data_IF_258889812741
#
_entry.id   IF_258889812741
#
_cell.length_a   1.000
_cell.length_b   1.000
_cell.length_c   1.000
_cell.angle_alpha   90.00
_cell.angle_beta   90.00
_cell.angle_gamma   90.00
#
_symmetry.space_group_name_H-M   'P 1'
#
loop_
_entity.id
_entity.type
_entity.pdbx_description
1 polymer ?
#
# COMPACT_ATOMS: atom_id res chain seq x y z
N UNK A 1 3.39 15.23 -3.70
CA UNK A 1 2.79 15.01 -2.27
C UNK A 1 3.23 16.12 -1.62
N UNK A 2 2.55 17.67 -1.37
CA UNK A 2 3.40 18.66 -0.18
C UNK A 2 2.59 18.05 0.63
N UNK A 3 3.64 17.78 1.43
CA UNK A 3 3.07 17.56 2.93
C UNK A 3 4.01 18.29 3.34
N UNK A 4 3.16 19.91 3.96
CA UNK A 4 3.33 20.52 4.94
C UNK A 4 3.51 19.79 6.28
N UNK A 5 4.85 20.46 7.31
CA UNK A 5 4.87 19.58 8.71
C UNK A 5 5.09 21.28 9.27
N UNK A 6 4.62 21.58 10.24
CA UNK A 6 5.03 22.47 11.25
C UNK A 6 5.62 21.76 12.66
N UNK A 7 7.30 22.07 12.38
CA UNK A 7 7.75 21.83 13.72
C UNK A 7 8.25 23.03 14.54
N UNK A 8 8.03 22.40 16.10
CA UNK A 8 8.63 23.31 16.98
C UNK A 8 9.74 22.91 17.85
N UNK A 9 11.15 23.39 17.35
CA UNK A 9 12.16 23.18 18.38
C UNK A 9 13.08 24.29 19.02
N UNK A 10 13.83 23.82 19.78
CA UNK A 10 14.94 24.67 20.30
C UNK A 10 16.09 24.21 20.68
N UNK A 11 17.22 25.15 20.55
CA UNK A 11 18.28 25.06 20.78
C UNK A 11 18.53 24.29 22.62
N UNK A 12 18.79 23.16 22.71
CA UNK A 12 19.42 22.16 24.38
C UNK A 12 20.63 22.61 24.56
N UNK A 13 21.55 22.50 23.50
CA UNK A 13 23.13 22.89 24.36
C UNK A 13 23.48 23.23 22.66
N UNK A 14 23.82 25.52 23.12
CA UNK A 14 24.53 25.87 22.52
C UNK A 14 26.01 25.48 21.37
N UNK A 15 26.71 24.93 22.14
CA UNK A 15 27.93 24.13 22.24
C UNK A 15 27.42 23.20 20.61
N UNK A 16 26.96 22.29 20.99
CA UNK A 16 26.84 21.79 19.82
C UNK A 16 26.10 21.95 18.68
N UNK A 17 24.89 23.18 18.89
CA UNK A 17 24.64 23.79 17.72
C UNK A 17 25.52 24.64 16.77
N UNK A 18 26.88 25.15 17.53
CA UNK A 18 27.32 25.95 16.94
C UNK A 18 28.61 25.59 16.14
N UNK A 19 28.71 24.30 16.73
CA UNK A 19 30.20 23.42 15.84
C UNK A 19 29.95 22.01 15.18
N UNK A 20 28.47 21.15 15.66
CA UNK A 20 28.70 20.25 15.01
C UNK A 20 27.77 20.78 14.04
N UNK A 21 26.90 21.70 13.34
CA UNK A 21 26.13 21.87 12.37
C UNK A 21 26.35 23.30 11.97
N UNK A 22 26.31 24.27 11.00
CA UNK A 22 26.93 25.34 10.28
C UNK A 22 25.77 26.16 10.84
N UNK A 23 24.76 26.12 9.64
CA UNK A 23 23.34 26.43 10.15
C UNK A 23 22.25 26.05 10.29
N UNK A 24 21.70 25.65 11.73
CA UNK A 24 20.71 24.72 12.81
C UNK A 24 19.54 25.26 11.81
N UNK A 25 19.13 26.27 11.61
CA UNK A 25 18.01 26.34 10.89
C UNK A 25 17.88 25.33 9.74
N UNK A 26 18.68 25.76 8.52
CA UNK A 26 18.90 24.73 7.47
C UNK A 26 18.75 23.35 7.77
N UNK A 27 19.56 22.80 8.59
CA UNK A 27 19.81 21.32 8.89
C UNK A 27 18.73 20.89 9.58
N UNK A 28 17.89 21.98 10.96
CA UNK A 28 16.38 21.35 10.81
C UNK A 28 15.32 21.25 9.49
N UNK A 29 15.23 22.03 9.39
CA UNK A 29 14.53 22.27 7.28
C UNK A 29 14.94 21.03 6.79
N UNK A 30 16.35 20.89 6.45
CA UNK A 30 16.27 19.71 5.78
C UNK A 30 16.14 18.39 6.23
N UNK A 31 16.05 18.11 8.06
CA UNK A 31 16.11 16.81 8.39
C UNK A 31 13.99 16.52 8.74
N UNK A 32 14.14 17.75 8.75
CA UNK A 32 11.97 17.67 8.99
C UNK A 32 11.87 17.29 7.45
N UNK A 33 12.29 17.82 6.47
CA UNK A 33 11.50 17.81 4.89
C UNK A 33 12.07 16.33 4.71
N UNK A 34 13.21 15.78 4.90
CA UNK A 34 13.39 13.85 4.42
C UNK A 34 12.99 13.00 5.52
N UNK A 35 12.38 13.50 7.10
CA UNK A 35 11.93 12.79 7.88
C UNK A 35 10.09 12.46 7.31
N UNK A 36 9.58 13.65 6.70
CA UNK A 36 8.08 13.87 6.47
C UNK A 36 8.36 13.02 5.18
N UNK A 37 9.14 13.02 4.11
CA UNK A 37 9.07 11.95 3.00
C UNK A 37 8.87 10.30 3.22
N UNK A 38 9.93 10.72 4.29
CA UNK A 38 10.46 9.12 5.08
C UNK A 38 8.33 8.26 5.50
N UNK A 39 8.15 8.97 6.27
CA UNK A 39 6.55 9.00 7.59
C UNK A 39 5.60 8.53 5.66
N UNK A 40 5.72 9.88 4.66
CA UNK A 40 4.58 9.62 3.60
C UNK A 40 4.75 8.39 2.66
N UNK A 41 6.19 7.96 2.61
CA UNK A 41 6.71 7.12 1.84
C UNK A 41 5.58 5.35 2.24
N UNK A 42 6.00 5.83 3.29
CA UNK A 42 5.82 4.42 4.65
C UNK A 42 4.27 3.95 4.77
N UNK A 43 3.48 4.92 4.72
CA UNK A 43 2.21 4.66 5.65
C UNK A 43 1.09 5.34 4.40
N UNK A 44 0.11 4.70 3.86
CA UNK A 44 -0.78 5.26 2.61
C UNK A 44 -1.74 6.69 3.41
N UNK A 45 -2.06 7.45 2.61
CA UNK A 45 -2.37 8.69 2.57
C UNK A 45 -4.01 8.47 4.14
N UNK A 46 -4.77 7.44 3.17
CA UNK A 46 -6.10 7.17 4.03
C UNK A 46 -6.14 5.59 3.83
N UNK A 47 -6.44 5.00 5.25
CA UNK A 47 -7.10 3.74 4.80
C UNK A 47 -7.63 2.84 6.28
N UNK A 48 -9.08 2.02 6.27
CA UNK A 48 -9.86 2.29 7.04
C UNK A 48 -9.26 0.49 7.84
N UNK A 49 -8.13 -0.14 7.34
CA UNK A 49 -7.42 -1.55 7.65
C UNK A 49 -6.08 -1.44 8.14
N UNK A 50 -5.36 -0.22 7.97
CA UNK A 50 -3.80 0.04 8.56
C UNK A 50 -3.32 1.19 8.56
N UNK A 51 -2.42 1.30 9.74
CA UNK A 51 -2.46 3.10 10.05
C UNK A 51 -2.16 3.86 9.00
N UNK A 52 -2.80 5.16 8.87
CA UNK A 52 -2.61 6.14 7.97
C UNK A 52 -2.17 7.57 8.56
N UNK A 53 -1.88 7.92 6.80
CA UNK A 53 -1.41 9.43 7.53
C UNK A 53 -2.57 10.11 8.34
N UNK A 54 -3.90 10.06 7.30
CA UNK A 54 -5.39 10.69 7.68
C UNK A 54 -5.74 10.18 9.30
N UNK A 55 -5.84 8.78 9.19
CA UNK A 55 -7.10 8.72 10.22
C UNK A 55 -6.30 8.10 11.64
N UNK A 56 -4.99 8.20 11.57
CA UNK A 56 -3.69 8.05 12.25
C UNK A 56 -2.55 9.19 12.74
N UNK A 57 -3.64 10.35 12.93
CA UNK A 57 -2.44 12.08 12.66
C UNK A 57 -1.75 11.81 13.89
N UNK A 58 -2.08 11.38 14.90
CA UNK A 58 -1.29 11.48 16.46
C UNK A 58 -0.24 10.24 16.41
N UNK A 59 -0.50 9.14 16.01
CA UNK A 59 0.47 8.01 16.12
C UNK A 59 1.44 8.68 15.02
N UNK A 60 1.17 9.19 13.96
CA UNK A 60 2.22 9.34 12.87
C UNK A 60 2.79 10.44 13.14
N UNK A 61 2.25 11.66 13.62
CA UNK A 61 2.77 12.66 14.39
C UNK A 61 4.25 11.88 15.48
N UNK A 62 4.06 11.05 16.47
CA UNK A 62 4.57 10.76 17.13
C UNK A 62 5.96 10.30 16.98
N UNK A 63 5.61 9.23 16.05
CA UNK A 63 6.96 8.68 14.92
C UNK A 63 7.25 9.62 14.56
N UNK A 64 7.18 10.54 14.16
CA UNK A 64 8.28 11.53 13.61
C UNK A 64 8.59 12.52 14.52
N UNK A 65 8.37 12.96 15.88
CA UNK A 65 8.75 13.27 16.24
C UNK A 65 10.09 12.69 17.16
N UNK A 66 9.88 11.25 17.21
CA UNK A 66 11.03 10.42 17.36
C UNK A 66 12.04 10.39 16.91
N UNK A 67 11.56 10.16 15.43
CA UNK A 67 12.54 10.08 14.48
C UNK A 67 13.25 11.11 14.28
N UNK A 68 12.72 12.15 14.37
CA UNK A 68 13.60 13.54 14.09
C UNK A 68 14.56 14.05 14.95
N UNK A 69 13.80 13.72 16.38
CA UNK A 69 14.78 13.67 17.67
C UNK A 69 15.72 12.70 17.56
N UNK A 70 15.83 11.40 17.06
CA UNK A 70 16.73 10.68 16.68
C UNK A 70 17.97 11.27 16.16
N UNK A 71 17.56 11.62 14.75
CA UNK A 71 18.45 12.56 13.77
C UNK A 71 18.58 13.74 14.09
N UNK A 72 18.41 14.47 14.65
CA UNK A 72 18.95 15.87 15.55
C UNK A 72 19.43 15.65 16.71
N UNK A 73 19.83 14.34 17.56
CA UNK A 73 20.47 14.11 18.74
C UNK A 73 21.75 14.88 18.54
N UNK A 74 22.47 14.54 17.58
CA UNK A 74 24.29 15.31 17.45
C UNK A 74 23.88 16.43 17.49
N UNK A 75 22.95 17.30 17.01
CA UNK A 75 23.13 18.84 16.65
C UNK A 75 22.67 19.51 17.95
N UNK A 76 22.31 18.89 19.04
CA UNK A 76 21.98 19.68 20.21
C UNK A 76 20.94 20.69 20.03
N UNK A 77 20.38 20.43 19.35
CA UNK A 77 18.31 20.28 18.96
C UNK A 77 17.64 19.50 19.20
N UNK A 78 16.44 19.92 20.24
CA UNK A 78 15.79 19.38 20.58
C UNK A 78 14.35 19.85 19.44
N UNK A 79 13.21 18.78 18.93
CA UNK A 79 12.01 18.81 18.71
C UNK A 79 10.91 18.70 19.89
N UNK A 80 10.13 19.87 20.09
CA UNK A 80 9.27 19.65 21.24
C UNK A 80 8.13 19.09 20.66
N UNK A 81 7.56 19.77 19.27
CA UNK A 81 6.12 19.06 18.58
C UNK A 81 6.68 19.01 17.32
N UNK A 82 5.99 18.47 16.86
CA UNK A 82 5.22 18.28 15.03
C UNK A 82 4.07 17.93 15.04
N UNK A 83 3.30 19.07 13.87
CA UNK A 83 2.36 18.73 13.47
C UNK A 83 2.18 18.84 11.68
N UNK A 84 1.55 17.99 11.43
CA UNK A 84 1.12 18.02 9.65
C UNK A 84 0.51 18.61 9.57
N UNK A 85 0.56 19.81 8.78
CA UNK A 85 -0.18 20.74 8.54
C UNK A 85 -0.64 21.03 7.26
N UNK A 86 -0.39 20.77 6.48
CA UNK A 86 -0.90 20.55 5.39
C UNK A 86 -0.78 19.28 4.46
N UNK A 87 -1.83 17.99 3.86
CA UNK A 87 -1.55 16.99 3.25
C UNK A 87 -2.46 17.39 2.23
N UNK A 88 -1.97 18.31 1.32
CA UNK A 88 -2.80 19.06 0.17
C UNK A 88 -1.82 18.03 -1.37
N UNK A 89 -2.89 17.36 -2.21
CA UNK A 89 -2.16 16.88 -3.50
C UNK A 89 -1.44 18.30 -4.24
N UNK A 90 -0.33 18.10 -4.98
CA UNK A 90 0.01 18.55 -5.80
C UNK A 90 -0.25 17.67 -6.90
N UNK A 91 -0.83 18.87 -7.30
CA UNK A 91 -1.72 18.07 -8.76
C UNK A 91 -1.02 16.87 -9.65
N UNK A 92 0.18 17.42 -10.30
CA UNK A 92 1.03 16.61 -10.61
C UNK A 92 1.62 15.08 -9.87
N UNK A 93 1.33 14.19 -8.52
CA UNK A 93 1.46 13.67 -8.02
C UNK A 93 0.72 12.84 -7.88
N UNK A 94 -0.43 13.32 -8.10
CA UNK A 94 -1.81 12.39 -7.61
C UNK A 94 -2.14 11.08 -8.66
N UNK A 95 -1.84 11.77 -9.93
CA UNK A 95 -2.34 10.59 -11.04
C UNK A 95 -1.50 9.33 -10.88
N UNK A 96 -0.21 9.22 -10.35
CA UNK A 96 0.76 8.55 -10.60
C UNK A 96 0.66 7.44 -9.22
N UNK A 97 0.36 8.16 -8.23
CA UNK A 97 0.09 7.66 -7.07
C UNK A 97 -1.58 6.83 -6.75
N UNK A 98 -2.35 7.44 -7.73
CA UNK A 98 -3.64 6.61 -7.91
C UNK A 98 -3.60 5.75 -8.47
N UNK A 99 -2.94 5.65 -9.74
CA UNK A 99 -2.43 4.56 -10.33
C UNK A 99 -1.85 3.64 -9.72
N UNK A 100 -1.06 3.66 -9.05
CA UNK A 100 -0.24 2.24 -8.30
C UNK A 100 -1.43 2.28 -7.53
N UNK A 101 -2.03 2.76 -6.77
CA UNK A 101 -2.95 2.54 -5.54
C UNK A 101 -4.49 1.54 -6.41
N UNK A 102 -4.93 2.07 -7.63
CA UNK A 102 -6.02 1.17 -8.33
C UNK A 102 -5.22 0.18 -9.19
N UNK A 103 -4.12 -0.10 -9.87
CA UNK A 103 -3.79 -1.09 -10.01
C UNK A 103 -3.29 -2.55 -8.59
N UNK A 104 -3.03 -1.99 -7.55
CA UNK A 104 -3.41 -3.12 -6.14
C UNK A 104 -4.31 -3.25 -6.25
N UNK A 105 -5.62 -2.25 -6.20
CA UNK A 105 -6.80 -2.70 -6.14
C UNK A 105 -7.26 -3.91 -7.26
N UNK A 106 -7.45 -3.62 -8.21
CA UNK A 106 -7.56 -4.21 -9.26
C UNK A 106 -7.05 -5.54 -8.79
N UNK A 107 -5.44 -6.02 -8.81
CA UNK A 107 -4.88 -7.11 -8.57
C UNK A 107 -5.67 -7.47 -7.32
N UNK A 108 -5.55 -7.34 -6.39
CA UNK A 108 -6.36 -7.45 -5.40
C UNK A 108 -8.10 -7.79 -5.72
N UNK A 109 -8.73 -7.03 -6.48
CA UNK A 109 -9.95 -7.76 -6.72
C UNK A 109 -9.85 -9.13 -7.54
N UNK A 110 -9.08 -9.22 -8.60
CA UNK A 110 -8.34 -10.22 -9.81
C UNK A 110 -8.12 -11.63 -8.72
N UNK A 111 -7.56 -11.74 -7.70
CA UNK A 111 -6.74 -12.12 -6.66
C UNK A 111 -8.37 -12.93 -6.10
N UNK A 112 -8.86 -11.92 -5.51
CA UNK A 112 -10.31 -12.57 -4.86
C UNK A 112 -11.58 -13.44 -6.22
N UNK A 113 -11.52 -12.97 -7.57
CA UNK A 113 -12.08 -13.76 -8.03
C UNK A 113 -11.74 -14.90 -8.28
N UNK A 114 -10.31 -14.93 -8.79
CA UNK A 114 -9.56 -16.69 -9.24
C UNK A 114 -9.73 -17.50 -7.79
N UNK A 115 -9.51 -16.74 -6.44
CA UNK A 115 -10.07 -17.79 -5.50
C UNK A 115 -11.01 -18.28 -5.21
N UNK A 116 -12.48 -17.47 -5.40
CA UNK A 116 -13.56 -17.28 -5.86
C UNK A 116 -13.75 -18.77 -6.75
N UNK A 117 -13.20 -18.74 -7.99
CA UNK A 117 -13.40 -19.22 -9.04
C UNK A 117 -13.16 -20.61 -8.87
N UNK A 118 -11.99 -21.00 -8.18
CA UNK A 118 -11.14 -22.24 -7.78
C UNK A 118 -12.33 -22.67 -7.15
N UNK A 119 -12.75 -22.28 -5.93
CA UNK A 119 -13.40 -22.87 -5.13
C UNK A 119 -15.12 -23.58 -5.54
N UNK A 120 -15.29 -22.46 -6.87
CA UNK A 120 -16.51 -23.04 -7.49
C UNK A 120 -16.36 -24.48 -8.27
N UNK A 121 -15.36 -23.91 -9.21
CA UNK A 121 -14.50 -25.47 -9.86
C UNK A 121 -14.50 -26.66 -8.51
N UNK A 122 -14.01 -26.36 -7.67
CA UNK A 122 -13.90 -28.01 -6.69
C UNK A 122 -14.85 -28.41 -6.17
N UNK A 123 -15.92 -28.03 -6.04
CA UNK A 123 -17.52 -27.88 -5.56
C UNK A 123 -17.86 -28.79 -6.89
N UNK A 124 -17.69 -28.23 -8.10
CA UNK A 124 -18.36 -28.56 -8.95
C UNK A 124 -17.84 -30.42 -9.24
N UNK A 125 -16.49 -30.17 -9.34
CA UNK A 125 -15.89 -31.74 -9.34
C UNK A 125 -16.20 -32.58 -8.67
N UNK A 126 -16.13 -31.70 -7.35
CA UNK A 126 -16.59 -32.94 -6.01
C UNK A 126 -18.04 -33.94 -6.37
N UNK A 127 -18.97 -32.49 -6.55
CA UNK A 127 -20.62 -33.08 -7.12
C UNK A 127 -20.90 -33.71 -7.79
N UNK A 128 -19.88 -33.98 -9.28
CA UNK A 128 -19.62 -34.75 -10.22
C UNK A 128 -18.65 -36.57 -9.18
N UNK A 129 -17.71 -36.30 -8.86
CA UNK A 129 -17.17 -37.80 -8.50
C UNK A 129 -18.28 -38.34 -7.24
N UNK A 130 -18.80 -38.02 -6.47
CA UNK A 130 -19.58 -38.21 -5.67
C UNK A 130 -21.23 -38.75 -6.04
N UNK A 131 -21.74 -38.25 -7.49
CA UNK A 131 -22.87 -38.69 -7.96
C UNK A 131 -22.15 -39.58 -9.38
N UNK A 132 -21.12 -40.74 -9.35
CA UNK A 132 -20.83 -41.65 -9.92
C UNK A 132 -21.13 -42.14 -11.01
N UNK A 133 -21.47 -40.77 -11.49
CA UNK A 133 -22.05 -40.95 -12.89
C UNK A 133 -21.09 -40.40 -14.27
N UNK A 134 -19.71 -40.08 -14.03
CA UNK A 134 -19.23 -39.56 -14.77
C UNK A 134 -17.15 -40.30 -14.55
N UNK A 135 -17.14 -40.97 -15.12
CA UNK A 135 -15.50 -41.26 -15.18
C UNK A 135 -15.08 -40.35 -15.99
N UNK A 136 -14.16 -39.20 -15.41
CA UNK A 136 -13.68 -38.24 -16.23
C UNK A 136 -12.16 -38.70 -16.04
N UNK A 137 -11.72 -39.00 -17.53
CA UNK A 137 -10.18 -38.70 -18.10
C UNK A 137 -9.19 -37.55 -17.15
N UNK A 138 -8.25 -37.48 -16.29
CA UNK A 138 -7.44 -36.81 -15.72
C UNK A 138 -7.08 -35.54 -16.66
N UNK A 139 -6.95 -35.87 -18.31
CA UNK A 139 -6.65 -34.97 -19.30
C UNK A 139 -7.78 -34.12 -19.39
N UNK A 140 -9.10 -34.61 -19.74
CA UNK A 140 -10.46 -34.16 -19.85
C UNK A 140 -10.77 -33.39 -18.03
N UNK A 141 -10.25 -33.58 -16.72
CA UNK A 141 -10.51 -32.68 -15.83
C UNK A 141 -9.70 -31.62 -15.97
N UNK A 142 -8.54 -31.85 -16.36
CA UNK A 142 -7.59 -30.44 -16.69
C UNK A 142 -8.42 -29.74 -18.05
N UNK A 143 -8.86 -30.12 -18.81
CA UNK A 143 -9.81 -29.35 -19.64
C UNK A 143 -10.85 -28.92 -19.03
N UNK A 144 -11.50 -29.12 -18.41
CA UNK A 144 -12.94 -28.87 -17.77
C UNK A 144 -12.51 -27.54 -16.79
N UNK A 145 -11.15 -27.93 -16.05
CA UNK A 145 -10.51 -26.70 -14.92
C UNK A 145 -10.63 -25.44 -15.76
N UNK A 146 -9.66 -25.78 -16.67
CA UNK A 146 -9.32 -24.07 -17.12
C UNK A 146 -10.30 -24.23 -17.78
N UNK A 147 -11.31 -24.42 -18.53
CA UNK A 147 -12.73 -23.96 -19.37
C UNK A 147 -13.23 -23.21 -18.23
N UNK A 148 -13.39 -23.64 -16.85
CA UNK A 148 -14.63 -22.69 -16.05
C UNK A 148 -13.62 -21.82 -15.45
N UNK A 149 -12.21 -21.82 -15.56
CA UNK A 149 -11.38 -20.67 -14.55
C UNK A 149 -11.69 -19.54 -15.34
N UNK A 150 -11.22 -19.84 -17.10
CA UNK A 150 -11.46 -18.78 -17.72
C UNK A 150 -12.77 -18.19 -17.79
N UNK A 151 -13.73 -18.93 -17.74
CA UNK A 151 -14.65 -18.53 -17.78
C UNK A 151 -15.50 -17.77 -16.97
N UNK A 152 -15.07 -18.15 -15.54
CA UNK A 152 -15.23 -17.59 -14.06
C UNK A 152 -14.34 -16.24 -13.80
N UNK A 153 -13.59 -15.94 -14.62
CA UNK A 153 -12.54 -15.03 -14.27
C UNK A 153 -12.52 -13.84 -15.51
N UNK A 154 -13.12 -14.69 -16.60
CA UNK A 154 -13.47 -13.17 -17.56
C UNK A 154 -14.04 -12.11 -17.58
N UNK A 155 -14.06 -10.81 -17.64
CA UNK A 155 -14.53 -9.93 -17.46
C UNK A 155 -15.91 -9.70 -19.17
N UNK A 156 -15.13 -10.73 -20.18
CA UNK A 156 -16.11 -10.43 -21.24
C UNK A 156 -16.91 -11.61 -21.87
N UNK A 157 -18.22 -11.67 -21.93
CA UNK A 157 -18.85 -12.68 -22.23
C UNK A 157 -18.13 -14.02 -23.12
N UNK A 158 -17.66 -15.02 -21.89
CA UNK A 158 -17.16 -16.34 -22.62
C UNK A 158 -17.74 -16.65 -23.33
N UNK A 159 -17.48 -17.17 -24.50
CA UNK A 159 -17.69 -17.95 -25.44
C UNK A 159 -16.66 -19.59 -25.71
N UNK A 160 -17.93 -20.17 -25.33
CA UNK A 160 -17.24 -21.41 -25.02
C UNK A 160 -16.56 -22.32 -26.07
N UNK A 161 -15.64 -22.45 -26.13
CA UNK A 161 -14.62 -23.36 -27.61
C UNK A 161 -14.63 -24.71 -27.23
N UNK A 162 -16.06 -25.39 -27.52
CA UNK A 162 -16.22 -27.20 -27.29
C UNK A 162 -15.45 -26.91 -28.97
N UNK A 163 -14.37 -27.48 -28.67
CA UNK A 163 -13.52 -28.34 -29.96
C UNK A 163 -14.27 -29.99 -29.96
N UNK A 164 -15.36 -29.70 -30.67
CA UNK A 164 -15.80 -31.72 -31.04
C UNK A 164 -15.02 -31.44 -32.27
N UNK A 165 -13.48 -32.15 -32.02
CA UNK A 165 -13.16 -33.02 -33.36
C UNK A 165 -13.03 -34.55 -33.52
N UNK A 166 -13.92 -34.36 -34.40
CA UNK A 166 -13.75 -36.22 -35.19
C UNK A 166 -13.51 -37.68 -34.40
#
# INVERSE_FOLDING_TARGET
MEIGAVVVWRVNDAAKASFNVDDYKEFVGNQSESAVRAIAARYPYDSDKETSLRGNAEEITNKLLEELNHKLSTSGIIIEDVKLSHLAYASEIATSMLRKQQAEAVLQARKYLVENALTIVDNVLVHFEKDNKLNIDPGKKLEIINNLLVILTSDKEANPVINVGS
#
